data_IF_340225265413
#
_entry.id   IF_340225265413
#
_cell.length_a   1.000
_cell.length_b   1.000
_cell.length_c   1.000
_cell.angle_alpha   90.00
_cell.angle_beta   90.00
_cell.angle_gamma   90.00
#
_symmetry.space_group_name_H-M   'P 1'
#
loop_
_entity.id
_entity.type
_entity.pdbx_description
1 polymer ?
#
# COMPACT_ATOMS: atom_id res chain seq x y z
N UNK A 1 17.67 12.77 4.48
CA UNK A 1 17.95 11.73 4.01
C UNK A 1 18.53 11.23 3.20
N UNK A 2 19.14 11.63 2.11
CA UNK A 2 20.64 11.31 1.28
C UNK A 2 21.57 10.86 2.29
N UNK A 3 22.10 11.39 3.00
CA UNK A 3 22.95 11.03 4.02
C UNK A 3 22.86 9.64 4.87
N UNK A 4 21.60 9.82 4.79
CA UNK A 4 21.58 8.01 5.68
C UNK A 4 21.05 7.15 4.97
N UNK A 5 19.91 7.18 3.83
CA UNK A 5 20.54 6.24 2.90
C UNK A 5 21.96 5.92 2.11
N UNK A 6 22.94 6.92 1.43
CA UNK A 6 24.09 6.75 1.29
C UNK A 6 24.60 5.68 2.14
N UNK A 7 24.59 6.43 3.81
CA UNK A 7 25.94 6.25 4.75
C UNK A 7 25.54 4.88 5.22
N UNK A 8 24.08 4.33 5.05
CA UNK A 8 23.82 2.62 5.71
C UNK A 8 24.46 1.95 4.16
N UNK A 9 24.44 2.45 2.97
CA UNK A 9 24.20 1.49 1.67
C UNK A 9 22.87 0.84 1.48
N UNK A 10 21.75 1.66 1.55
CA UNK A 10 20.23 1.44 1.44
C UNK A 10 20.01 1.11 0.30
N UNK A 11 19.44 0.06 -0.51
CA UNK A 11 19.24 -0.15 -1.73
C UNK A 11 17.76 -0.72 -1.84
N UNK A 12 17.14 -0.81 -0.58
CA UNK A 12 15.52 -0.86 -0.68
C UNK A 12 14.83 -0.05 0.39
N UNK A 13 13.99 0.80 -0.23
CA UNK A 13 13.13 1.52 1.05
C UNK A 13 11.38 1.08 1.23
N UNK A 14 11.38 0.62 1.91
CA UNK A 14 9.35 1.15 2.10
C UNK A 14 9.13 1.51 3.18
N UNK A 15 7.85 2.06 2.62
CA UNK A 15 7.12 3.25 3.06
C UNK A 15 5.96 2.78 3.67
N UNK A 16 5.99 2.80 5.20
CA UNK A 16 4.51 2.52 6.13
C UNK A 16 3.71 3.73 6.93
N UNK A 17 4.01 4.70 5.99
CA UNK A 17 3.46 5.79 6.69
C UNK A 17 2.39 6.00 7.14
N UNK A 18 1.64 6.25 7.83
CA UNK A 18 0.05 6.54 8.01
C UNK A 18 -0.70 7.85 7.42
N UNK A 19 -1.79 7.82 7.03
CA UNK A 19 -2.50 8.95 6.21
C UNK A 19 -2.40 10.28 6.09
N UNK A 20 -1.71 10.65 7.29
CA UNK A 20 -0.97 12.36 7.64
C UNK A 20 0.11 12.28 6.79
N UNK A 21 0.71 11.14 7.02
CA UNK A 21 2.24 11.21 6.52
C UNK A 21 2.23 10.89 4.41
N UNK A 22 1.60 10.99 4.25
CA UNK A 22 1.44 10.53 2.50
C UNK A 22 2.66 11.07 1.59
N UNK A 23 2.13 12.63 1.69
CA UNK A 23 3.01 13.82 1.35
C UNK A 23 3.77 14.31 1.65
N UNK A 24 4.66 13.71 3.01
CA UNK A 24 6.04 13.47 3.00
C UNK A 24 6.99 12.39 2.31
N UNK A 25 6.36 11.27 1.77
CA UNK A 25 6.95 10.81 0.74
C UNK A 25 7.45 11.57 -0.48
N UNK A 26 6.86 12.80 -1.11
CA UNK A 26 7.61 13.31 -2.00
C UNK A 26 8.97 13.54 -1.39
N UNK A 27 9.28 13.97 -0.53
CA UNK A 27 10.54 14.48 0.15
C UNK A 27 11.57 13.04 -0.11
N UNK A 28 11.12 12.02 0.53
CA UNK A 28 11.55 11.14 0.88
C UNK A 28 11.93 10.24 -1.21
N UNK A 29 10.91 10.70 -2.32
CA UNK A 29 11.41 10.53 -3.18
C UNK A 29 12.15 11.12 -4.20
N UNK A 30 12.32 12.28 -3.96
CA UNK A 30 13.36 13.25 -4.25
C UNK A 30 14.52 12.81 -3.62
N UNK A 31 15.09 12.56 -2.07
CA UNK A 31 16.03 12.11 -1.94
C UNK A 31 16.50 11.02 -2.44
N UNK A 32 15.91 9.70 -2.66
CA UNK A 32 15.87 8.72 -3.48
C UNK A 32 16.58 8.66 -4.58
N UNK A 33 15.77 9.50 -5.76
CA UNK A 33 16.41 10.13 -6.80
C UNK A 33 17.84 10.58 -6.96
N UNK A 34 17.86 11.36 -5.51
CA UNK A 34 19.24 12.08 -5.91
C UNK A 34 20.04 11.11 -5.21
N UNK A 35 20.06 10.14 -4.26
CA UNK A 35 21.21 9.27 -4.42
C UNK A 35 21.20 7.84 -5.31
N UNK A 36 20.74 8.20 -6.44
CA UNK A 36 20.49 7.11 -7.38
C UNK A 36 21.20 5.69 -7.37
N UNK A 37 21.22 5.29 -6.16
CA UNK A 37 21.83 3.96 -6.15
C UNK A 37 20.48 2.82 -5.57
N UNK A 38 19.28 2.95 -5.63
CA UNK A 38 17.89 2.63 -5.48
C UNK A 38 17.61 1.42 -6.22
N UNK A 39 17.74 0.32 -5.89
CA UNK A 39 16.95 -0.85 -6.03
C UNK A 39 15.68 -1.06 -6.33
N UNK A 40 14.95 -0.85 -5.29
CA UNK A 40 13.35 -0.71 -5.32
C UNK A 40 12.83 0.38 -3.91
N UNK A 41 11.51 1.25 -4.72
CA UNK A 41 11.05 1.92 -3.65
C UNK A 41 9.59 1.50 -3.40
N UNK A 42 8.85 1.26 -2.05
CA UNK A 42 7.63 0.69 -1.98
C UNK A 42 7.05 1.72 -1.11
N UNK A 43 6.13 2.08 -2.02
CA UNK A 43 5.84 3.54 -1.18
C UNK A 43 4.38 3.31 -0.13
N UNK A 44 4.09 4.08 1.00
CA UNK A 44 2.50 3.64 1.35
C UNK A 44 1.62 3.52 0.84
N UNK A 45 1.27 2.48 0.50
CA UNK A 45 0.30 1.59 -0.46
C UNK A 45 -0.69 0.59 0.30
N UNK A 46 -0.26 -0.43 0.51
CA UNK A 46 -1.04 -1.39 1.67
C UNK A 46 -2.34 -1.11 1.40
N UNK A 47 -3.05 -1.05 -0.03
CA UNK A 47 -4.77 -1.35 0.15
C UNK A 47 -5.26 -1.56 -1.21
N UNK A 48 -6.04 -0.28 -1.71
CA UNK A 48 -6.54 -1.19 -2.94
C UNK A 48 -5.50 -0.48 -3.86
N UNK A 49 -5.48 -0.51 -5.59
CA UNK A 49 -5.21 0.15 -6.87
C UNK A 49 -5.83 1.50 -7.17
N UNK A 50 -5.00 2.35 -6.55
CA UNK A 50 -5.79 3.93 -6.24
C UNK A 50 -5.94 4.17 -8.08
N UNK A 51 -5.49 3.75 -9.04
CA UNK A 51 -5.66 3.90 -10.59
C UNK A 51 -6.76 3.31 -11.02
N UNK A 52 -7.17 1.99 -10.50
CA UNK A 52 -8.63 1.70 -11.10
C UNK A 52 -9.82 1.72 -9.97
N UNK A 53 -9.87 2.02 -8.90
CA UNK A 53 -10.63 2.36 -7.81
C UNK A 53 -11.25 3.35 -8.51
N UNK A 54 -12.91 3.64 -8.04
CA UNK A 54 -13.31 4.75 -8.01
C UNK A 54 -14.12 5.20 -6.64
N UNK A 55 -13.64 5.45 -5.99
CA UNK A 55 -14.64 5.93 -4.60
C UNK A 55 -15.10 7.16 -4.69
N UNK A 56 -16.37 7.23 -3.76
CA UNK A 56 -16.83 8.33 -3.50
C UNK A 56 -16.23 9.76 -2.83
N UNK A 57 -16.56 10.86 -2.65
CA UNK A 57 -15.85 11.67 -2.26
C UNK A 57 -16.14 11.77 -0.39
N UNK A 58 -15.43 11.79 0.29
CA UNK A 58 -14.00 12.81 -0.11
C UNK A 58 -12.78 11.54 -0.60
N UNK A 59 -12.32 11.80 -2.21
CA UNK A 59 -11.01 11.20 -2.27
C UNK A 59 -9.64 11.48 -2.32
N UNK A 60 -9.58 12.84 -1.27
CA UNK A 60 -8.26 13.08 -1.09
C UNK A 60 -7.22 12.35 -0.56
N UNK A 61 -7.08 11.15 0.46
CA UNK A 61 -6.16 10.55 0.70
C UNK A 61 -5.95 9.87 -0.92
N UNK A 62 -6.97 9.06 -1.98
CA UNK A 62 -6.42 8.74 -3.27
C UNK A 62 -5.49 9.30 -3.83
N UNK A 63 -5.93 10.65 -4.18
CA UNK A 63 -5.38 11.87 -5.04
C UNK A 63 -4.10 12.11 -3.81
N UNK A 64 -3.51 12.38 -3.12
CA UNK A 64 -2.41 12.37 -2.45
C UNK A 64 -1.24 11.27 -2.95
N UNK A 65 -2.01 9.70 -2.79
CA UNK A 65 -1.11 8.47 -3.48
C UNK A 65 -1.21 8.81 -4.96
N UNK A 66 -1.91 8.94 -5.31
CA UNK A 66 -2.03 9.71 -6.89
C UNK A 66 -0.20 9.89 -7.31
N UNK A 67 -0.05 11.47 -6.74
CA UNK A 67 0.49 12.10 -6.52
C UNK A 67 1.97 11.34 -6.65
N UNK A 68 2.09 10.79 -5.40
CA UNK A 68 3.41 10.08 -5.13
C UNK A 68 3.68 9.13 -6.31
N UNK A 69 2.33 8.10 -6.46
CA UNK A 69 2.68 7.63 -7.49
C UNK A 69 3.26 8.28 -8.78
N UNK A 70 2.81 9.39 -9.67
CA UNK A 70 3.27 10.53 -10.35
C UNK A 70 4.52 10.25 -10.49
N UNK A 71 4.60 11.24 -9.38
CA UNK A 71 6.74 11.80 -9.11
C UNK A 71 7.53 10.29 -9.17
N UNK A 72 7.46 9.00 -8.50
CA UNK A 72 8.06 8.12 -8.32
C UNK A 72 8.38 7.33 -9.57
N UNK A 73 6.77 7.37 -10.77
CA UNK A 73 7.37 6.80 -12.39
C UNK A 73 7.89 7.88 -12.90
N UNK A 74 7.67 9.22 -12.93
CA UNK A 74 8.09 10.59 -13.47
C UNK A 74 9.80 10.70 -13.41
N UNK A 75 10.52 10.41 -12.62
CA UNK A 75 11.62 10.16 -11.56
C UNK A 75 12.09 9.16 -12.14
N UNK A 76 11.74 7.89 -12.92
CA UNK A 76 12.23 6.58 -13.12
C UNK A 76 12.76 5.39 -11.99
N UNK A 77 12.07 6.05 -10.98
CA UNK A 77 12.71 5.37 -8.99
C UNK A 77 12.18 4.17 -9.72
N UNK A 78 13.18 2.80 -9.67
CA UNK A 78 12.46 1.07 -9.67
C UNK A 78 11.60 1.12 -8.55
N UNK A 79 10.12 1.24 -8.97
CA UNK A 79 9.22 0.23 -8.11
C UNK A 79 8.28 -0.69 -7.76
N UNK A 80 7.73 -1.15 -6.28
CA UNK A 80 6.67 -1.87 -5.87
C UNK A 80 5.56 -1.03 -5.52
N UNK A 81 4.47 -1.67 -6.25
CA UNK A 81 2.78 -0.88 -5.39
C UNK A 81 2.39 -2.14 -4.68
N UNK A 82 2.49 -2.33 -3.44
CA UNK A 82 1.59 -3.32 -2.54
C UNK A 82 -0.35 -3.02 -2.43
N UNK A 83 -0.93 -3.59 -3.45
CA UNK A 83 -2.23 -3.59 -3.59
C UNK A 83 -2.72 -4.66 -2.86
N UNK A 84 -2.49 -4.52 -1.65
CA UNK A 84 -3.27 -5.83 -0.88
C UNK A 84 -4.86 -5.96 -0.07
N UNK A 85 -5.41 -5.14 -0.49
CA UNK A 85 -6.68 -5.06 -0.06
C UNK A 85 -7.26 -4.97 1.11
N UNK A 86 -8.44 -5.45 1.41
CA UNK A 86 -8.43 -5.59 3.08
C UNK A 86 -8.11 -6.25 4.14
N UNK A 87 -7.45 -5.79 5.37
CA UNK A 87 -6.30 -6.78 6.39
C UNK A 87 -7.82 -7.46 6.86
N UNK A 88 -7.18 -8.98 7.60
CA UNK A 88 -8.35 -9.83 7.93
C UNK A 88 -8.89 -9.44 9.49
N UNK A 89 -9.91 -8.36 9.16
CA UNK A 89 -10.20 -7.54 10.63
C UNK A 89 -11.71 -7.66 10.16
N UNK A 90 -12.58 -7.18 10.94
CA UNK A 90 -14.08 -6.60 10.36
C UNK A 90 -14.03 -5.54 10.07
N UNK A 91 -14.71 -5.30 9.03
CA UNK A 91 -14.78 -4.22 8.20
C UNK A 91 -16.23 -3.02 8.90
N UNK A 92 -15.73 -2.39 9.81
CA UNK A 92 -16.81 -1.50 10.49
C UNK A 92 -16.45 -0.53 9.32
N UNK A 93 -17.64 0.29 9.84
CA UNK A 93 -17.86 1.70 8.73
C UNK A 93 -17.53 3.19 9.59
N UNK A 94 -16.87 2.87 10.81
CA UNK A 94 -15.97 3.99 11.50
C UNK A 94 -14.60 4.03 11.17
N UNK A 95 -14.21 4.93 11.60
CA UNK A 95 -13.15 5.51 11.78
C UNK A 95 -11.61 5.10 12.16
N UNK A 96 -12.02 3.74 12.74
CA UNK A 96 -10.93 2.80 13.81
C UNK A 96 -10.01 2.04 12.62
N UNK A 97 -8.64 1.52 12.97
CA UNK A 97 -8.04 0.79 11.98
C UNK A 97 -8.88 -0.86 12.50
N UNK A 98 -9.23 -1.00 11.28
CA UNK A 98 -10.10 -2.82 11.26
C UNK A 98 -9.77 -3.68 12.40
N UNK A 99 -8.13 -3.53 12.74
CA UNK A 99 -7.87 -4.66 13.92
C UNK A 99 -7.38 -4.53 15.15
N UNK A 100 -7.97 -3.29 15.16
CA UNK A 100 -8.11 -2.43 16.77
C UNK A 100 -9.34 -3.08 17.20
N UNK A 101 -10.29 -3.72 16.81
CA UNK A 101 -12.12 -3.90 16.64
C UNK A 101 -12.51 -5.22 16.71
N UNK A 102 -12.69 -6.10 17.68
CA UNK A 102 -12.76 -7.11 17.55
C UNK A 102 -14.61 -7.15 16.78
N UNK A 103 -14.78 -8.13 15.92
CA UNK A 103 -15.97 -8.19 14.98
C UNK A 103 -17.05 -8.21 16.46
N UNK A 104 -18.28 -8.00 16.02
CA UNK A 104 -19.20 -7.87 16.88
C UNK A 104 -19.96 -9.37 17.36
N UNK A 105 -20.79 -9.51 18.12
CA UNK A 105 -21.11 -10.68 18.84
C UNK A 105 -22.57 -11.01 18.57
N UNK A 106 -23.53 -9.75 18.57
CA UNK A 106 -25.00 -9.68 18.87
C UNK A 106 -25.27 -9.36 17.21
N UNK A 107 -24.82 -8.49 16.92
CA UNK A 107 -25.75 -8.17 15.31
C UNK A 107 -24.51 -7.71 14.32
N UNK A 108 -24.90 -8.46 13.22
CA UNK A 108 -23.70 -8.65 12.18
C UNK A 108 -24.58 -7.69 10.73
N UNK A 109 -23.97 -6.35 11.00
CA UNK A 109 -24.30 -5.46 10.21
C UNK A 109 -24.02 -5.91 8.59
N UNK A 110 -24.67 -6.17 7.86
CA UNK A 110 -24.28 -6.21 6.54
C UNK A 110 -24.33 -5.23 5.83
N UNK A 111 -23.30 -4.93 4.90
CA UNK A 111 -23.17 -3.67 3.74
C UNK A 111 -24.07 -3.75 2.54
N UNK A 112 -24.79 -3.08 1.64
CA UNK A 112 -25.79 -3.73 0.71
C UNK A 112 -26.36 -4.47 0.78
N UNK A 113 -26.57 -5.50 -0.33
CA UNK A 113 -27.47 -6.84 -0.14
C UNK A 113 -26.29 -8.10 0.11
N UNK A 114 -24.90 -7.68 0.29
CA UNK A 114 -23.91 -8.38 1.04
C UNK A 114 -23.18 -9.53 -0.27
N UNK A 115 -23.55 -9.30 -1.28
CA UNK A 115 -23.00 -9.69 -2.47
C UNK A 115 -21.58 -9.90 -3.20
N UNK A 116 -21.14 -8.40 -2.30
CA UNK A 116 -19.78 -7.95 -3.47
C UNK A 116 -19.10 -9.04 -2.95
N UNK A 117 -17.78 -8.94 -3.46
CA UNK A 117 -16.60 -10.08 -3.20
C UNK A 117 -15.89 -9.13 -2.32
N UNK A 118 -15.14 -9.79 -1.74
CA UNK A 118 -13.86 -9.00 -0.43
C UNK A 118 -12.54 -9.37 -0.72
N UNK A 119 -11.52 -8.96 -0.65
CA UNK A 119 -10.03 -9.90 -0.23
C UNK A 119 -9.28 -9.33 0.91
N UNK A 120 -9.76 -10.53 2.40
CA UNK A 120 -8.99 -10.75 3.25
C UNK A 120 -7.68 -11.14 3.62
N UNK A 121 -6.68 -10.02 4.00
CA UNK A 121 -5.04 -10.91 4.27
C UNK A 121 -4.65 -10.94 5.74
N UNK A 122 -4.43 -11.62 6.44
CA UNK A 122 -4.11 -11.86 7.70
C UNK A 122 -2.46 -10.69 7.60
N UNK A 123 -2.46 -10.17 8.67
CA UNK A 123 -1.44 -9.07 8.72
C UNK A 123 -0.42 -9.40 8.60
N UNK A 124 0.18 -10.52 8.93
CA UNK A 124 1.54 -11.17 8.75
C UNK A 124 1.99 -11.73 7.28
N UNK A 125 1.06 -12.27 7.07
CA UNK A 125 0.99 -12.71 5.15
C UNK A 125 1.01 -11.39 4.21
N UNK A 126 0.84 -9.79 4.75
CA UNK A 126 0.94 -8.97 3.85
C UNK A 126 2.65 -8.49 4.09
N UNK A 127 3.18 -8.42 5.19
CA UNK A 127 4.82 -8.52 5.43
C UNK A 127 5.30 -9.08 5.07
N UNK A 128 5.09 -10.44 4.68
CA UNK A 128 5.40 -11.99 4.44
C UNK A 128 5.89 -11.85 2.70
N UNK A 129 4.52 -11.15 2.36
CA UNK A 129 4.70 -11.33 0.75
C UNK A 129 4.88 -9.91 -0.08
N UNK A 130 5.32 -9.10 0.86
CA UNK A 130 5.88 -7.20 0.69
C UNK A 130 7.38 -7.82 0.47
N UNK A 131 7.79 -8.59 1.77
CA UNK A 131 8.99 -9.00 1.52
C UNK A 131 9.55 -9.82 0.64
N UNK A 132 8.91 -11.11 0.16
CA UNK A 132 9.08 -11.36 -1.19
C UNK A 132 8.82 -10.97 -2.53
N UNK A 133 8.00 -9.54 -2.53
CA UNK A 133 8.31 -8.80 -3.50
C UNK A 133 8.98 -7.85 -3.91
N UNK A 134 9.66 -7.45 -2.84
CA UNK A 134 11.25 -6.76 -2.52
C UNK A 134 12.60 -7.76 -3.42
N UNK A 135 12.30 -9.10 -3.18
CA UNK A 135 13.28 -9.18 -3.75
C UNK A 135 13.11 -9.96 -5.20
N UNK A 136 11.68 -10.25 -5.34
CA UNK A 136 11.43 -10.69 -6.91
C UNK A 136 11.42 -9.53 -7.99
N UNK A 137 12.24 -9.87 -9.12
CA UNK A 137 12.43 -9.17 -10.13
C UNK A 137 11.04 -9.20 -11.03
N UNK A 138 10.44 -10.14 -10.99
CA UNK A 138 9.18 -9.95 -12.00
C UNK A 138 8.06 -8.85 -11.15
N UNK A 139 8.34 -8.25 -9.80
CA UNK A 139 7.92 -7.20 -9.37
C UNK A 139 7.89 -5.67 -9.02
N UNK A 140 9.29 -5.82 -10.32
CA UNK A 140 9.70 -4.51 -10.85
C UNK A 140 8.95 -3.91 -11.51
N UNK A 141 8.68 -2.96 -11.19
CA UNK A 141 7.85 -1.59 -11.86
C UNK A 141 6.30 -2.25 -12.15
N UNK A 142 5.61 -2.87 -11.24
CA UNK A 142 4.78 -3.88 -11.34
C UNK A 142 3.64 -3.01 -9.23
N UNK A 143 2.22 -2.93 -10.14
CA UNK A 143 1.81 -3.46 -8.43
C UNK A 143 1.35 -4.88 -8.43
N UNK A 144 1.28 -5.01 -7.57
CA UNK A 144 1.55 -6.42 -6.38
C UNK A 144 -0.09 -6.81 -6.16
N UNK A 145 -0.58 -7.34 -6.97
CA UNK A 145 -2.37 -7.53 -6.20
C UNK A 145 -2.57 -8.68 -5.59
N UNK A 146 -2.65 -8.48 -3.94
CA UNK A 146 -3.18 -10.21 -3.13
C UNK A 146 -4.19 -10.53 -3.48
N UNK A 147 -4.78 -11.88 -4.50
CA UNK A 147 -5.79 -11.76 -4.26
C UNK A 147 -5.61 -13.54 -4.23
N UNK A 148 -6.56 -14.05 -3.39
CA UNK A 148 -6.52 -15.51 -3.39
C UNK A 148 -7.36 -16.08 -5.02
N UNK A 149 -7.22 -16.83 -5.42
CA UNK A 149 -7.69 -17.53 -6.31
C UNK A 149 -9.23 -18.40 -5.73
N UNK A 150 -10.00 -17.37 -6.71
CA UNK A 150 -11.62 -17.79 -6.46
C UNK A 150 -11.17 -19.34 -6.82
N UNK A 151 -11.52 -20.52 -6.16
CA UNK A 151 -11.68 -22.02 -6.45
C UNK A 151 -13.71 -21.61 -7.04
N UNK A 152 -13.40 -21.64 -8.51
CA UNK A 152 -15.11 -21.55 -8.42
C UNK A 152 -15.37 -23.26 -8.51
#
# INVERSE_FOLDING_TARGET
MEKMLRGYGIEVVVSTVGGAGILHQLVLVEAIKAVGTMKRFLPSKFGHDIDRANPVEPVTFYNKKQMVRRLIEALGIPYTYICCNSIAAWPYDDKHHPSDVLPPLDQIPIHGDGNIKAYFIDGEDIGKFTMKAIEDSRAINKCVHFRTKTIV
#
